data_IF_585284528191
#
_entry.id   IF_585284528191
#
_cell.length_a   1.000
_cell.length_b   1.000
_cell.length_c   1.000
_cell.angle_alpha   90.00
_cell.angle_beta   90.00
_cell.angle_gamma   90.00
#
_symmetry.space_group_name_H-M   'P 1'
#
loop_
_entity.id
_entity.type
_entity.pdbx_description
1 polymer ?
#
# COMPACT_ATOMS: atom_id res chain seq x y z
N UNK A 1 -8.83 8.83 18.02
CA UNK A 1 -9.48 8.13 17.24
C UNK A 1 -10.73 8.61 17.18
N UNK A 2 -11.13 8.21 15.94
CA UNK A 2 -12.59 8.40 15.58
C UNK A 2 -13.27 6.74 15.04
N UNK A 3 -14.25 5.92 15.20
CA UNK A 3 -14.84 4.95 14.71
C UNK A 3 -16.16 4.69 15.33
N UNK A 4 -16.68 3.38 15.29
CA UNK A 4 -18.03 3.35 16.03
C UNK A 4 -17.80 2.00 17.51
N UNK A 5 -18.79 2.26 17.89
CA UNK A 5 -18.73 1.32 19.07
C UNK A 5 -18.36 -0.12 18.61
N UNK A 6 -17.97 -0.94 19.61
CA UNK A 6 -17.55 -2.34 19.64
C UNK A 6 -19.05 -2.60 19.25
N UNK A 7 -20.16 -2.93 20.04
CA UNK A 7 -21.52 -3.51 19.64
C UNK A 7 -22.43 -2.97 18.29
N UNK A 8 -21.81 -1.78 17.54
CA UNK A 8 -22.50 -1.28 16.46
C UNK A 8 -22.36 -2.64 15.48
N UNK A 9 -23.22 -2.78 14.90
CA UNK A 9 -23.88 -3.98 14.01
C UNK A 9 -22.34 -4.16 12.49
N UNK A 10 -21.87 -2.47 12.05
CA UNK A 10 -20.90 -2.09 11.16
C UNK A 10 -19.60 -2.49 11.40
N UNK A 11 -19.27 -2.43 12.91
CA UNK A 11 -17.97 -2.48 13.73
C UNK A 11 -17.17 -4.09 12.66
N UNK A 12 -15.62 -4.00 12.49
CA UNK A 12 -15.25 -4.87 12.28
C UNK A 12 -14.45 -5.22 13.54
N UNK A 13 -14.37 -6.41 13.29
CA UNK A 13 -13.88 -7.01 15.05
C UNK A 13 -12.49 -7.64 14.35
N UNK A 14 -12.50 -8.37 13.47
CA UNK A 14 -11.18 -9.14 13.35
C UNK A 14 -10.76 -8.59 11.68
N UNK A 15 -9.27 -9.26 11.39
CA UNK A 15 -8.47 -9.03 10.20
C UNK A 15 -9.21 -10.01 9.35
N UNK A 16 -9.88 -11.24 9.66
CA UNK A 16 -10.51 -11.73 8.29
C UNK A 16 -11.94 -10.93 7.72
N UNK A 17 -12.85 -10.42 8.83
CA UNK A 17 -13.36 -9.23 8.51
C UNK A 17 -13.19 -8.10 7.51
N UNK A 18 -11.93 -7.77 8.49
CA UNK A 18 -11.21 -6.25 7.71
C UNK A 18 -10.95 -6.51 5.84
N UNK A 19 -10.09 -7.86 5.91
CA UNK A 19 -9.75 -8.27 4.52
C UNK A 19 -11.31 -8.41 3.62
N UNK A 20 -12.16 -8.96 4.03
CA UNK A 20 -13.84 -9.36 3.56
C UNK A 20 -14.06 -7.72 2.73
N UNK A 21 -14.44 -7.05 3.90
CA UNK A 21 -14.68 -5.47 3.77
C UNK A 21 -13.82 -4.56 2.69
N UNK A 22 -12.24 -4.81 2.89
CA UNK A 22 -11.59 -4.20 1.76
C UNK A 22 -11.81 -4.78 0.45
N UNK A 23 -12.20 -6.74 0.59
CA UNK A 23 -12.54 -6.43 -0.81
C UNK A 23 -13.63 -6.77 -1.52
N UNK A 24 -13.98 -6.44 -0.67
CA UNK A 24 -16.04 -5.67 -1.14
C UNK A 24 -16.06 -4.25 -1.34
N UNK A 25 -15.65 -3.72 -0.90
CA UNK A 25 -15.22 -1.85 -1.25
C UNK A 25 -13.84 -1.42 -2.46
N UNK A 26 -13.35 -2.76 -2.31
CA UNK A 26 -12.15 -2.46 -3.48
C UNK A 26 -11.22 -1.65 -3.19
N UNK A 27 -10.95 -0.71 -2.34
CA UNK A 27 -9.55 -0.02 -1.54
C UNK A 27 -10.02 0.87 -0.30
N UNK A 28 -9.39 1.06 0.44
CA UNK A 28 -9.77 1.60 1.49
C UNK A 28 -8.32 2.20 2.47
N UNK A 29 -8.22 3.28 2.98
CA UNK A 29 -7.53 4.15 3.41
C UNK A 29 -7.21 3.37 4.72
N UNK A 30 -6.28 3.42 5.74
CA UNK A 30 -6.37 3.13 7.02
C UNK A 30 -7.12 4.25 8.01
N UNK A 31 -6.25 5.39 7.78
CA UNK A 31 -7.15 6.27 8.25
C UNK A 31 -8.26 7.63 7.97
N UNK A 32 -8.82 7.56 9.13
CA UNK A 32 -9.88 8.83 8.42
C UNK A 32 -9.52 10.03 7.39
N UNK A 33 -10.34 10.16 6.64
CA UNK A 33 -10.09 11.36 4.97
C UNK A 33 -10.78 11.95 5.33
N UNK A 34 -11.58 12.98 4.18
CA UNK A 34 -12.12 14.09 3.54
C UNK A 34 -13.60 13.25 3.46
N UNK A 35 -13.23 12.06 2.87
CA UNK A 35 -14.53 11.52 2.65
C UNK A 35 -15.14 10.43 3.66
N UNK A 36 -16.33 10.73 4.37
CA UNK A 36 -17.08 10.21 5.56
C UNK A 36 -17.02 8.59 5.52
N UNK A 37 -16.63 7.74 6.31
CA UNK A 37 -17.17 6.26 6.45
C UNK A 37 -16.04 5.61 5.51
N UNK A 38 -14.97 6.26 4.95
CA UNK A 38 -13.95 6.22 3.85
C UNK A 38 -12.34 5.78 4.48
N UNK A 39 -12.38 4.61 5.32
CA UNK A 39 -11.28 4.18 5.93
C UNK A 39 -11.79 3.38 7.44
N UNK A 40 -10.49 2.19 7.30
CA UNK A 40 -10.52 1.27 7.87
C UNK A 40 -10.77 1.37 9.62
N UNK A 41 -10.31 2.98 10.09
CA UNK A 41 -10.50 3.84 11.26
C UNK A 41 -12.04 3.96 11.84
N UNK A 42 -12.43 4.21 10.43
CA UNK A 42 -14.07 4.59 10.75
C UNK A 42 -15.30 3.55 11.18
N UNK A 43 -14.32 2.26 10.72
CA UNK A 43 -15.37 0.66 10.99
C UNK A 43 -14.64 0.14 12.07
N UNK A 44 -13.89 0.46 12.66
CA UNK A 44 -13.16 -0.03 13.66
C UNK A 44 -13.55 0.40 15.23
N UNK A 45 -13.57 0.22 16.16
CA UNK A 45 -13.67 0.34 17.71
C UNK A 45 -12.16 1.11 17.99
N UNK A 46 -12.79 2.47 18.44
CA UNK A 46 -11.38 3.07 19.09
C UNK A 46 -10.58 2.65 19.85
N UNK A 47 -11.23 2.25 20.64
CA UNK A 47 -10.36 1.49 22.45
C UNK A 47 -9.34 0.59 22.08
N UNK A 48 -9.54 -0.30 21.03
CA UNK A 48 -8.48 -1.36 20.54
C UNK A 48 -7.55 -0.67 20.01
N UNK A 49 -7.39 0.43 18.97
CA UNK A 49 -6.10 0.92 18.46
C UNK A 49 -5.10 0.57 19.54
N UNK A 50 -3.86 -0.18 18.82
CA UNK A 50 -2.34 -0.19 19.38
C UNK A 50 -2.97 -0.29 21.73
N UNK A 51 -3.75 -1.48 21.32
CA UNK A 51 -3.72 -2.21 22.41
C UNK A 51 -2.49 -3.39 22.94
N UNK A 52 -1.92 -3.77 21.24
CA UNK A 52 -0.74 -4.59 20.92
C UNK A 52 -1.91 -6.41 21.18
N UNK A 53 -3.29 -6.46 21.17
CA UNK A 53 -3.70 -7.95 20.97
C UNK A 53 -3.96 -7.78 19.64
N UNK A 54 -3.19 -8.86 19.09
CA UNK A 54 -3.70 -9.31 17.71
C UNK A 54 -4.50 -9.55 17.32
N UNK A 55 -5.63 -10.08 17.57
CA UNK A 55 -6.59 -10.72 18.01
C UNK A 55 -7.87 -9.16 17.41
N UNK A 56 -7.64 -8.18 17.90
CA UNK A 56 -8.60 -7.03 17.95
C UNK A 56 -7.57 -5.95 17.71
N UNK A 57 -6.21 -5.98 17.91
CA UNK A 57 -5.69 -4.86 16.99
C UNK A 57 -5.45 -4.37 15.84
N UNK A 58 -6.20 -3.14 15.22
CA UNK A 58 -6.24 -2.82 13.87
C UNK A 58 -5.23 -1.95 13.45
N UNK A 59 -4.20 -1.55 14.30
CA UNK A 59 -3.04 -1.32 14.23
C UNK A 59 -2.32 -2.32 14.21
N UNK A 60 -2.52 -3.79 14.35
CA UNK A 60 -1.48 -4.87 14.01
C UNK A 60 -2.14 -5.93 12.72
N UNK A 61 -2.86 -5.84 12.33
CA UNK A 61 -4.14 -6.13 11.41
C UNK A 61 -2.92 -5.42 10.14
N UNK A 62 -3.23 -4.24 10.12
CA UNK A 62 -1.96 -4.13 9.01
C UNK A 62 -0.69 -4.76 8.59
N UNK A 63 -0.49 -5.29 9.60
CA UNK A 63 0.61 -6.11 9.16
C UNK A 63 0.67 -7.57 8.72
N UNK A 64 -0.33 -8.08 9.37
CA UNK A 64 -1.24 -9.88 9.42
C UNK A 64 -1.59 -9.27 7.84
N UNK A 65 -2.22 -8.44 7.50
CA UNK A 65 -3.05 -8.16 6.06
C UNK A 65 -1.65 -8.23 4.73
N UNK A 66 -1.15 -7.41 5.04
CA UNK A 66 0.44 -7.24 4.17
C UNK A 66 0.72 -8.73 3.93
N UNK A 67 1.01 -9.06 4.91
CA UNK A 67 1.31 -10.56 5.07
C UNK A 67 0.83 -11.92 4.34
N UNK A 68 -0.22 -11.66 4.42
CA UNK A 68 -1.56 -12.45 4.13
C UNK A 68 -1.50 -12.87 2.06
N UNK A 69 -0.78 -11.42 1.56
CA UNK A 69 -1.15 -11.21 0.12
C UNK A 69 -2.47 -11.55 -0.57
N UNK A 70 -3.18 -11.44 -0.07
CA UNK A 70 -4.86 -11.35 0.26
C UNK A 70 -5.42 -9.71 -0.50
N UNK A 71 -4.33 -8.78 -0.04
CA UNK A 71 -4.83 -7.30 -0.56
C UNK A 71 -3.59 -6.82 -0.67
N UNK A 72 -3.56 -5.82 -1.14
CA UNK A 72 -1.83 -5.19 -1.37
C UNK A 72 -2.05 -3.57 -0.23
N UNK A 73 -1.19 -3.52 0.67
CA UNK A 73 -0.87 -2.49 1.74
C UNK A 73 0.30 -1.68 1.42
N UNK A 74 0.14 -0.43 1.51
CA UNK A 74 0.65 0.89 1.34
C UNK A 74 0.50 2.30 1.54
N UNK A 75 1.37 2.88 0.92
CA UNK A 75 1.15 4.30 0.97
C UNK A 75 0.30 4.92 -0.16
N UNK A 76 -0.62 4.20 -0.42
CA UNK A 76 -1.30 4.81 -1.73
C UNK A 76 -2.62 5.56 -2.00
N UNK A 77 -2.76 6.13 -0.53
CA UNK A 77 -3.87 7.90 -0.49
C UNK A 77 -2.90 8.86 -0.05
N UNK A 78 -2.73 10.01 -0.78
CA UNK A 78 -2.15 11.10 -0.49
C UNK A 78 -0.87 11.00 0.64
N UNK A 79 -0.35 9.71 0.02
CA UNK A 79 1.30 9.66 0.95
C UNK A 79 0.57 8.97 2.30
N UNK A 80 -0.48 8.30 2.81
CA UNK A 80 -1.05 7.94 3.50
C UNK A 80 -1.37 6.58 3.67
N UNK A 81 -1.21 5.35 4.51
CA UNK A 81 -1.33 3.71 4.52
C UNK A 81 -2.75 3.69 3.89
N UNK A 82 -2.65 2.59 3.20
CA UNK A 82 -4.22 2.11 3.04
C UNK A 82 -4.02 0.48 2.03
N UNK A 83 -5.19 0.54 1.94
CA UNK A 83 -5.21 -1.07 1.40
C UNK A 83 -6.01 -1.18 -0.14
N UNK A 84 -5.71 -1.91 -1.08
CA UNK A 84 -6.11 -2.17 -2.42
C UNK A 84 -6.32 -3.91 -2.64
N UNK A 85 -7.70 -3.80 -3.17
CA UNK A 85 -7.70 -5.34 -3.16
C UNK A 85 -6.84 -5.42 -4.57
N UNK A 86 -6.82 -6.81 -4.99
CA UNK A 86 -6.09 -7.37 -5.93
C UNK A 86 -6.76 -7.47 -7.22
N UNK A 87 -8.40 -7.56 -6.99
CA UNK A 87 -8.85 -6.92 -8.31
C UNK A 87 -8.90 -5.69 -8.64
N UNK A 88 -8.65 -4.76 -7.69
CA UNK A 88 -8.66 -3.21 -8.19
C UNK A 88 -6.77 -2.72 -8.59
N UNK A 89 -6.04 -3.57 -8.07
CA UNK A 89 -4.61 -3.79 -7.95
C UNK A 89 -4.42 -2.65 -9.34
N UNK A 90 -4.63 -3.97 -10.63
CA UNK A 90 -4.68 -3.62 -11.84
C UNK A 90 -4.79 -2.01 -12.13
N UNK A 91 -6.28 -1.82 -11.90
CA UNK A 91 -6.38 -0.62 -12.33
C UNK A 91 -6.03 0.75 -11.42
N UNK A 92 -5.49 0.33 -10.82
CA UNK A 92 -5.05 1.55 -9.52
C UNK A 92 -3.51 1.49 -10.72
N UNK A 93 -2.60 0.65 -10.78
CA UNK A 93 -1.62 0.46 -11.61
C UNK A 93 -1.17 1.08 -12.71
N UNK A 94 -2.22 0.70 -13.78
CA UNK A 94 -2.49 1.21 -15.21
C UNK A 94 -3.08 2.67 -14.52
N UNK A 95 -4.04 3.42 -13.91
CA UNK A 95 -4.05 4.86 -13.67
C UNK A 95 -2.72 5.70 -13.70
N UNK A 96 -2.01 5.26 -12.29
CA UNK A 96 -0.80 5.56 -11.57
C UNK A 96 0.35 5.51 -12.34
N UNK A 97 0.92 4.35 -13.35
CA UNK A 97 2.09 4.07 -13.97
C UNK A 97 2.01 4.77 -15.06
N UNK A 98 0.64 5.02 -15.63
CA UNK A 98 0.05 5.61 -17.30
C UNK A 98 0.80 4.19 -18.46
N UNK A 99 0.62 2.88 -17.82
CA UNK A 99 1.23 1.96 -18.94
C UNK A 99 2.62 1.51 -18.49
N UNK A 100 3.26 1.80 -17.41
CA UNK A 100 4.37 1.94 -17.99
C UNK A 100 5.11 1.12 -16.89
N UNK A 101 5.86 0.31 -17.35
CA UNK A 101 6.87 -0.36 -16.54
C UNK A 101 8.12 0.43 -16.15
N UNK A 102 8.39 0.28 -14.88
CA UNK A 102 9.41 1.77 -13.94
C UNK A 102 11.00 1.30 -14.97
N UNK A 103 11.50 0.12 -16.08
CA UNK A 103 11.92 0.56 -16.40
C UNK A 103 12.14 1.25 -17.79
N UNK A 104 10.78 1.19 -18.76
CA UNK A 104 10.59 1.97 -19.49
C UNK A 104 10.16 3.60 -18.90
N UNK A 105 9.43 3.73 -17.69
CA UNK A 105 9.24 4.92 -17.11
C UNK A 105 10.84 6.04 -17.02
N UNK A 106 11.70 5.03 -16.66
CA UNK A 106 13.17 5.35 -16.31
C UNK A 106 14.02 5.77 -17.38
N UNK A 107 13.76 5.02 -18.57
CA UNK A 107 14.45 5.13 -19.91
C UNK A 107 13.71 6.68 -20.64
N UNK A 108 12.57 6.77 -20.68
CA UNK A 108 11.85 8.09 -21.18
C UNK A 108 12.01 9.05 -20.24
N UNK A 109 13.14 9.45 -19.03
CA UNK A 109 13.55 9.57 -18.10
C UNK A 109 12.56 10.97 -17.75
N UNK A 110 11.28 10.03 -17.08
CA UNK A 110 10.16 10.52 -16.31
C UNK A 110 10.37 9.66 -14.74
N UNK A 111 11.26 8.96 -14.42
CA UNK A 111 12.04 8.64 -13.38
C UNK A 111 13.45 9.23 -12.66
N UNK A 112 13.29 9.43 -11.51
CA UNK A 112 14.48 9.84 -10.72
C UNK A 112 15.63 9.10 -10.81
N UNK A 113 16.77 9.32 -10.60
CA UNK A 113 18.13 8.46 -10.37
C UNK A 113 17.35 7.87 -8.97
N UNK A 114 17.15 8.79 -7.72
CA UNK A 114 16.77 7.91 -6.36
C UNK A 114 16.05 6.74 -6.51
N UNK A 115 14.67 6.51 -7.93
CA UNK A 115 14.11 5.80 -7.86
C UNK A 115 14.72 4.42 -8.42
N UNK A 116 15.05 4.86 -9.48
CA UNK A 116 16.39 4.25 -9.86
C UNK A 116 16.53 2.87 -9.04
N UNK A 117 17.71 3.66 -7.99
CA UNK A 117 18.62 2.92 -7.56
C UNK A 117 18.02 1.87 -6.31
N UNK A 118 16.66 2.25 -5.99
CA UNK A 118 15.68 1.46 -4.85
C UNK A 118 15.04 0.14 -5.92
N UNK A 119 14.69 0.52 -7.33
CA UNK A 119 13.79 -0.45 -8.04
C UNK A 119 14.53 -1.24 -8.78
N UNK A 120 15.95 -1.21 -9.02
CA UNK A 120 17.18 -1.96 -9.56
C UNK A 120 16.97 -3.51 -8.22
N UNK A 121 17.02 -2.98 -7.09
CA UNK A 121 16.71 -4.24 -6.23
C UNK A 121 15.36 -5.33 -6.54
N UNK A 122 14.62 -4.62 -7.37
CA UNK A 122 13.46 -5.60 -7.88
C UNK A 122 13.13 -6.00 -8.80
N UNK A 123 13.92 -5.16 -9.80
CA UNK A 123 14.04 -5.38 -11.40
C UNK A 123 14.79 -6.75 -11.75
N UNK A 124 15.77 -6.95 -11.35
CA UNK A 124 17.08 -7.67 -11.85
C UNK A 124 16.78 -9.07 -10.71
N UNK A 125 17.00 -9.96 -11.51
CA UNK A 125 16.73 -11.66 -11.03
C UNK A 125 17.41 -11.78 -9.66
N UNK A 126 17.02 -11.36 -8.43
CA UNK A 126 17.92 -11.84 -7.44
C UNK A 126 16.77 -12.64 -6.87
N UNK A 127 17.58 -13.27 -5.77
CA UNK A 127 16.90 -14.40 -4.84
C UNK A 127 16.07 -14.19 -3.71
N UNK A 128 15.81 -12.78 -3.11
CA UNK A 128 15.20 -12.48 -2.51
C UNK A 128 14.11 -11.18 -3.09
N UNK A 129 12.60 -12.17 -3.12
CA UNK A 129 11.67 -10.67 -3.53
C UNK A 129 11.29 -9.90 -2.70
N UNK A 130 11.04 -10.24 -1.66
CA UNK A 130 11.39 -9.20 -0.04
C UNK A 130 12.31 -8.14 0.62
N UNK A 131 12.84 -7.06 0.66
CA UNK A 131 13.88 -6.48 1.22
C UNK A 131 13.21 -5.32 2.36
N UNK A 132 13.61 -5.69 3.39
CA UNK A 132 13.47 -4.91 4.35
C UNK A 132 14.29 -3.53 4.21
N UNK A 133 13.05 -2.76 5.05
CA UNK A 133 13.43 -1.15 4.75
C UNK A 133 14.96 -0.53 5.25
N UNK A 134 15.20 -0.95 5.79
CA UNK A 134 16.98 -0.54 6.48
C UNK A 134 17.84 -1.66 5.54
N UNK A 135 17.66 -2.30 4.97
CA UNK A 135 18.51 -3.27 4.11
C UNK A 135 18.57 -2.24 2.97
N UNK A 136 17.20 -2.46 2.23
CA UNK A 136 16.66 -1.83 1.08
C UNK A 136 17.54 -0.31 0.98
N UNK A 137 17.45 0.18 2.53
CA UNK A 137 18.02 1.43 2.51
C UNK A 137 19.71 1.66 1.94
N UNK A 138 20.61 0.40 2.65
CA UNK A 138 21.66 0.55 2.38
C UNK A 138 22.20 0.00 1.11
N UNK A 139 21.03 -0.75 0.70
CA UNK A 139 21.63 -1.36 -0.83
C UNK A 139 21.22 -0.30 -2.00
N UNK A 140 20.55 0.40 -1.60
CA UNK A 140 20.45 1.57 -2.73
C UNK A 140 21.29 2.64 -2.47
N UNK A 141 22.59 2.77 -1.66
CA UNK A 141 22.86 3.90 -1.54
C UNK A 141 22.34 4.69 -0.79
N UNK A 142 21.54 4.98 0.17
CA UNK A 142 20.98 6.07 1.12
C UNK A 142 21.45 5.71 2.06
N UNK A 143 21.98 7.02 2.76
CA UNK A 143 22.80 7.22 4.29
C UNK A 143 23.02 8.75 4.91
N UNK A 144 23.88 8.57 5.53
CA UNK A 144 24.24 9.56 6.21
C UNK A 144 25.74 10.05 5.28
N UNK A 145 26.24 9.43 4.83
CA UNK A 145 27.55 9.95 3.46
C UNK A 145 27.12 9.49 2.38
N UNK A 146 26.01 9.10 2.31
CA UNK A 146 25.29 8.46 0.88
C UNK A 146 23.89 9.32 0.34
N UNK A 147 22.84 9.24 -0.54
CA UNK A 147 21.92 9.96 -0.90
C UNK A 147 20.49 10.26 0.32
N UNK A 148 19.82 11.43 -0.34
CA UNK A 148 18.90 11.67 0.90
C UNK A 148 17.52 11.12 0.41
N UNK A 149 16.84 11.09 1.19
CA UNK A 149 15.05 11.44 0.80
C UNK A 149 14.62 10.24 0.80
N UNK A 150 15.29 8.88 1.48
CA UNK A 150 14.73 7.83 1.18
C UNK A 150 13.36 7.48 1.05
N UNK A 151 12.95 7.76 2.32
CA UNK A 151 11.58 8.13 2.84
C UNK A 151 10.22 8.44 1.82
N UNK A 152 10.83 9.65 0.96
CA UNK A 152 10.06 10.34 0.02
C UNK A 152 9.86 9.40 -0.88
N UNK A 153 11.20 8.73 -1.50
CA UNK A 153 11.28 8.07 -3.00
C UNK A 153 10.56 6.59 -2.42
N UNK A 154 10.21 6.00 -1.41
CA UNK A 154 9.51 5.07 -0.98
C UNK A 154 7.88 5.51 -1.32
N UNK A 155 7.51 6.05 -1.11
CA UNK A 155 6.33 6.99 -0.41
C UNK A 155 5.92 6.79 -2.01
N UNK A 156 7.01 7.81 -3.18
CA UNK A 156 6.37 7.88 -4.34
C UNK A 156 5.82 6.85 -5.36
N UNK A 157 6.99 5.83 -5.57
CA UNK A 157 7.28 4.49 -5.62
C UNK A 157 5.54 3.68 -5.17
N UNK A 158 5.59 3.98 -3.90
CA UNK A 158 3.98 3.15 -3.90
C UNK A 158 3.03 3.90 -3.76
N UNK A 159 3.16 5.12 -4.16
CA UNK A 159 1.63 5.90 -4.85
C UNK A 159 1.86 5.54 -6.17
N UNK A 160 3.28 5.36 -6.93
CA UNK A 160 2.81 4.78 -8.47
C UNK A 160 2.62 2.99 -8.29
N UNK A 161 2.73 2.09 -7.37
CA UNK A 161 2.05 1.14 -7.16
C UNK A 161 3.24 0.51 -7.77
N UNK A 162 4.62 0.55 -7.67
CA UNK A 162 5.93 0.01 -8.49
C UNK A 162 6.21 -0.68 -6.70
N UNK A 163 6.07 -0.26 -5.96
CA UNK A 163 6.16 -0.87 -4.36
C UNK A 163 4.89 -1.02 -3.45
N UNK A 164 4.98 -2.33 -2.56
CA UNK A 164 4.20 -2.51 -1.85
C UNK A 164 4.70 -2.66 -0.26
N UNK A 165 4.12 -2.21 0.84
CA UNK A 165 4.76 -3.57 1.81
C UNK A 165 3.91 -4.64 1.67
N UNK A 166 5.02 -5.50 2.22
CA UNK A 166 4.28 -7.17 2.44
C UNK A 166 4.78 -7.67 3.28
N UNK A 167 5.41 -7.20 4.49
CA UNK A 167 5.34 -7.64 5.72
C UNK A 167 6.07 -6.84 6.31
N UNK A 168 6.28 -7.26 8.21
CA UNK A 168 6.69 -6.05 9.14
C UNK A 168 7.25 -7.10 10.00
N UNK A 169 8.65 -6.45 10.09
CA UNK A 169 9.76 -7.81 10.75
C UNK A 169 10.55 -7.20 11.64
N UNK A 170 10.78 -7.70 13.21
CA UNK A 170 11.78 -7.29 13.69
C UNK A 170 13.22 -7.58 13.24
N UNK A 171 13.85 -6.65 13.07
CA UNK A 171 15.22 -6.59 13.29
C UNK A 171 16.11 -7.98 13.90
N UNK A 172 16.99 -8.58 13.55
CA UNK A 172 18.12 -9.54 14.24
C UNK A 172 19.19 -8.78 14.22
N UNK A 173 19.65 -9.18 16.13
CA UNK A 173 21.36 -8.33 15.89
C UNK A 173 21.64 -9.68 15.46
N UNK A 174 23.84 -10.03 15.56
CA UNK A 174 24.42 -10.90 15.38
C UNK A 174 24.23 -12.34 15.64
N UNK A 175 23.72 -12.40 16.77
CA UNK A 175 23.16 -13.89 17.56
C UNK A 175 21.99 -13.94 17.13
N UNK A 176 21.09 -13.85 15.69
CA UNK A 176 19.94 -13.99 15.48
C UNK A 176 18.87 -13.69 16.47
N UNK A 177 18.95 -12.82 17.43
CA UNK A 177 18.03 -12.37 18.63
C UNK A 177 17.52 -10.97 18.09
N UNK A 178 15.62 -10.80 17.99
CA UNK A 178 15.26 -9.66 17.59
C UNK A 178 15.18 -9.08 18.60
N UNK A 179 15.31 -7.41 18.05
CA UNK A 179 15.08 -6.60 18.32
C UNK A 179 14.52 -5.24 17.96
N UNK A 180 14.04 -3.79 18.64
CA UNK A 180 13.38 -3.11 18.47
C UNK A 180 12.31 -3.18 17.73
N UNK A 181 11.71 -2.37 17.12
CA UNK A 181 9.79 -2.37 16.26
C UNK A 181 10.30 -3.14 14.79
N UNK A 182 8.85 -3.48 14.28
CA UNK A 182 8.86 -4.03 13.61
C UNK A 182 9.24 -3.06 12.45
N UNK A 183 9.57 -3.14 11.24
CA UNK A 183 10.23 -2.71 10.03
C UNK A 183 9.58 -3.40 9.02
N UNK A 184 9.03 -2.32 7.93
CA UNK A 184 8.17 -3.05 6.61
C UNK A 184 9.27 -3.22 6.23
N UNK A 185 9.08 -4.88 5.44
CA UNK A 185 9.06 -5.45 4.18
C UNK A 185 9.17 -4.63 2.88
N UNK A 186 9.29 -4.50 1.77
CA UNK A 186 8.71 -3.87 0.56
C UNK A 186 9.05 -5.01 -0.34
N UNK A 187 8.34 -4.93 -1.71
CA UNK A 187 8.09 -6.05 -2.70
C UNK A 187 7.35 -5.14 -4.17
N UNK A 188 8.00 -5.49 -5.00
CA UNK A 188 7.31 -5.13 -6.29
C UNK A 188 5.75 -6.24 -6.10
N UNK A 189 4.96 -5.27 -6.73
CA UNK A 189 3.69 -5.96 -7.19
C UNK A 189 3.68 -7.38 -7.41
N UNK A 190 4.33 -7.49 -9.14
CA UNK A 190 5.01 -7.79 -9.71
C UNK A 190 5.17 -9.38 -9.04
N UNK A 191 6.30 -9.52 -8.25
CA UNK A 191 6.95 -10.56 -7.55
C UNK A 191 6.00 -11.19 -6.13
N UNK A 192 4.27 -10.45 -5.80
CA UNK A 192 3.43 -11.06 -4.94
C UNK A 192 1.93 -11.72 -5.78
N UNK A 193 1.82 -10.92 -7.10
CA UNK A 193 0.36 -11.67 -7.77
C UNK A 193 0.95 -11.90 -8.82
N UNK A 194 2.45 -11.63 -9.40
CA UNK A 194 2.45 -11.91 -10.96
C UNK A 194 2.32 -10.86 -11.76
N UNK A 195 3.48 -10.74 -12.95
CA UNK A 195 3.18 -9.73 -13.90
C UNK A 195 2.19 -9.81 -14.98
N UNK A 196 1.52 -10.02 -15.16
CA UNK A 196 0.24 -10.64 -15.72
C UNK A 196 -0.89 -10.04 -15.42
N UNK A 197 -1.14 -10.35 -13.85
CA UNK A 197 -2.17 -9.55 -12.98
C UNK A 197 -1.49 -8.13 -13.12
N UNK A 198 -0.80 -7.49 -12.60
CA UNK A 198 -0.44 -6.18 -12.19
C UNK A 198 -0.81 -5.30 -13.70
N UNK A 199 -0.41 -6.12 -14.86
CA UNK A 199 -0.22 -5.18 -15.99
C UNK A 199 -1.49 -5.51 -16.79
N UNK A 200 -2.70 -6.48 -16.33
CA UNK A 200 -3.43 -6.38 -17.28
C UNK A 200 -4.58 -5.85 -17.52
N UNK A 201 -4.74 -4.34 -17.05
CA UNK A 201 -4.98 -3.49 -17.14
C UNK A 201 -4.11 -1.91 -18.29
N UNK A 202 -3.23 -2.81 -18.59
CA UNK A 202 -2.26 -1.80 -19.22
C UNK A 202 -2.73 -1.38 -21.02
N UNK A 203 -3.78 -2.70 -21.24
CA UNK A 203 -4.54 -2.47 -22.42
C UNK A 203 -5.39 -1.07 -22.30
N UNK A 204 -6.02 -0.14 -21.59
CA UNK A 204 -6.80 0.38 -21.25
C UNK A 204 -6.12 1.57 -21.33
N UNK A 205 -6.85 2.62 -21.54
CA UNK A 205 -6.26 4.27 -21.32
C UNK A 205 -6.55 4.35 -19.79
N UNK A 206 -5.16 4.76 -19.32
CA UNK A 206 -5.53 5.28 -17.94
C UNK A 206 -6.48 6.09 -17.84
N UNK A 207 -6.98 7.70 -18.42
CA UNK A 207 -7.88 7.84 -18.54
C UNK A 207 -9.50 6.96 -17.80
N UNK A 208 -9.59 5.78 -18.56
CA UNK A 208 -10.61 5.21 -18.41
C UNK A 208 -10.65 4.16 -16.74
N UNK A 209 -9.09 3.80 -16.44
CA UNK A 209 -9.23 3.32 -15.38
C UNK A 209 -9.57 4.12 -13.96
N UNK A 210 -9.16 5.81 -14.36
CA UNK A 210 -9.41 6.54 -13.11
C UNK A 210 -10.96 6.93 -13.29
N UNK A 211 -11.87 6.42 -14.46
CA UNK A 211 -13.18 6.89 -14.57
C UNK A 211 -13.79 5.54 -13.63
N UNK A 212 -13.35 4.49 -14.11
CA UNK A 212 -13.85 3.30 -13.39
C UNK A 212 -13.70 3.56 -11.71
N UNK A 213 -12.86 4.10 -11.26
CA UNK A 213 -12.75 4.25 -9.50
C UNK A 213 -12.93 5.56 -9.21
N UNK A 214 -13.60 6.25 -10.33
CA UNK A 214 -14.13 7.49 -9.67
C UNK A 214 -15.92 6.92 -9.65
N UNK A 215 -16.64 6.13 -11.03
CA UNK A 215 -17.82 5.69 -10.85
C UNK A 215 -18.06 4.51 -9.48
N UNK A 216 -16.62 3.89 -9.17
CA UNK A 216 -16.44 3.11 -8.17
C UNK A 216 -17.20 3.91 -6.49
N UNK A 217 -16.51 4.98 -6.75
CA UNK A 217 -16.32 5.87 -5.11
C UNK A 217 -17.54 6.06 -5.35
N UNK A 218 -18.48 6.64 -6.22
CA UNK A 218 -19.63 7.61 -6.46
C UNK A 218 -20.98 6.22 -6.09
N UNK A 219 -20.86 4.95 -6.42
CA UNK A 219 -21.46 3.59 -5.87
C UNK A 219 -21.61 3.63 -4.70
N UNK A 220 -20.25 3.62 -3.87
CA UNK A 220 -19.98 2.98 -2.15
C UNK A 220 -20.66 4.21 -1.54
N UNK A 221 -19.71 5.51 -1.97
CA UNK A 221 -19.85 6.38 -1.19
C UNK A 221 -20.01 7.74 -2.22
N UNK A 222 -21.72 7.89 -2.23
CA UNK A 222 -22.44 8.55 -3.14
C UNK A 222 -22.44 10.06 -2.19
N UNK A 223 -22.02 10.19 -1.11
CA UNK A 223 -21.83 12.09 -0.84
C UNK A 223 -20.54 12.86 -1.11
N UNK A 224 -19.41 11.33 -1.47
CA UNK A 224 -17.91 11.78 -1.72
C UNK A 224 -18.38 12.70 -3.28
N UNK A 225 -17.62 14.23 -2.88
CA UNK A 225 -17.51 14.92 -4.31
C UNK A 225 -16.19 14.66 -4.94
N UNK A 226 -15.98 14.89 -6.26
CA UNK A 226 -14.79 14.19 -7.54
C UNK A 226 -13.68 15.28 -6.57
N UNK A 227 -13.98 16.51 -6.00
CA UNK A 227 -12.73 16.72 -5.16
C UNK A 227 -12.18 15.88 -4.37
N UNK A 228 -12.91 15.74 -2.94
CA UNK A 228 -12.82 15.10 -2.40
C UNK A 228 -11.95 13.51 -3.10
N UNK A 229 -13.13 13.20 -3.94
CA UNK A 229 -11.95 11.73 -4.58
C UNK A 229 -10.90 11.84 -5.10
N UNK A 230 -10.56 12.96 -5.70
CA UNK A 230 -9.51 13.06 -6.32
C UNK A 230 -7.96 13.95 -5.35
N UNK A 231 -8.62 13.77 -4.25
CA UNK A 231 -7.65 14.32 -3.43
C UNK A 231 -7.15 13.16 -2.61
N UNK A 232 -7.94 12.28 -2.11
CA UNK A 232 -7.68 11.31 -1.33
C UNK A 232 -6.92 10.06 -2.39
N UNK A 233 -7.55 9.74 -3.70
CA UNK A 233 -7.30 8.48 -4.44
C UNK A 233 -6.03 9.03 -5.81
N UNK A 234 -5.50 10.25 -5.76
CA UNK A 234 -4.92 11.10 -6.49
C UNK A 234 -3.21 10.38 -6.03
#
# INVERSE_FOLDING_TARGET
MYGVDWNDPECIHTVDEAIEYINEVGFLPLFKNEIPGFSLEERTAPGYWWCEDPAVDPWIWREVIARSGKVAYGKFFDKKAGFISIEWLPVFANYRREGYDFDALYEDGKASNKHKKIMINFIEERVDSEILSNDLKKLAGFGKEGEKGFDGAITTLMMQIYLCNCDFRRRKNKKGQAYGWNVAAYAAPEHLWGYDLVTSNYKEAPKDSWQKIVSHMHEIYPIATDKQIRKVLK
#
